data_IF_860432082632
#
_entry.id   IF_860432082632
#
_cell.length_a   1.000
_cell.length_b   1.000
_cell.length_c   1.000
_cell.angle_alpha   90.00
_cell.angle_beta   90.00
_cell.angle_gamma   90.00
#
_symmetry.space_group_name_H-M   'P 1'
#
loop_
_entity.id
_entity.type
_entity.pdbx_description
1 polymer ?
#
# COMPACT_ATOMS: atom_id res chain seq x y z
N UNK A 1 14.74 23.17 -1.54
CA UNK A 1 13.19 23.24 -1.33
C UNK A 1 12.74 22.95 -2.76
N UNK A 2 11.82 22.23 -3.12
CA UNK A 2 10.97 22.23 -4.84
C UNK A 2 9.96 22.02 -4.43
N UNK A 3 8.89 21.68 -3.55
CA UNK A 3 7.77 21.89 -3.54
C UNK A 3 7.58 21.46 -1.71
N UNK A 4 6.20 22.07 -1.66
CA UNK A 4 5.90 21.81 0.35
C UNK A 4 4.60 21.68 0.20
N UNK A 5 3.63 20.75 0.58
CA UNK A 5 2.49 20.29 0.87
C UNK A 5 1.97 20.52 2.34
N UNK A 6 0.94 21.31 2.98
CA UNK A 6 0.77 20.84 4.26
C UNK A 6 -0.98 20.45 3.98
N UNK A 7 -1.09 19.53 4.97
CA UNK A 7 -2.36 19.41 5.62
C UNK A 7 -2.88 18.75 7.02
N UNK A 8 -3.76 19.05 7.33
CA UNK A 8 -4.01 18.57 8.94
C UNK A 8 -2.84 17.88 9.96
N UNK A 9 -1.91 18.90 10.36
CA UNK A 9 -0.86 18.87 11.03
C UNK A 9 0.82 18.29 10.77
N UNK A 10 0.80 17.99 9.05
CA UNK A 10 1.68 17.65 8.57
C UNK A 10 2.48 18.36 7.47
N UNK A 11 3.74 18.30 7.17
CA UNK A 11 4.24 18.56 6.24
C UNK A 11 4.96 17.83 5.70
N UNK A 12 4.45 17.85 4.33
CA UNK A 12 5.71 16.90 3.04
C UNK A 12 5.82 17.54 2.10
N UNK A 13 7.46 17.87 1.94
CA UNK A 13 8.19 18.45 1.18
C UNK A 13 9.11 17.68 0.38
N UNK A 14 9.51 18.14 -1.07
CA UNK A 14 10.40 17.45 -1.84
C UNK A 14 11.82 18.35 -1.94
N UNK A 15 12.78 17.85 -0.88
CA UNK A 15 13.97 18.50 -1.04
C UNK A 15 15.31 17.69 -1.87
N UNK A 16 15.90 18.68 -1.99
CA UNK A 16 17.15 18.27 -3.12
C UNK A 16 18.07 17.81 -2.28
N UNK A 17 18.05 16.86 -2.16
CA UNK A 17 19.66 16.29 -1.12
C UNK A 17 21.11 15.63 -2.26
N UNK A 18 21.74 17.13 -2.35
CA UNK A 18 22.50 16.36 -3.55
C UNK A 18 22.03 16.34 -4.57
N UNK A 19 22.44 14.78 -5.20
CA UNK A 19 22.01 14.72 -6.50
C UNK A 19 20.30 13.94 -7.23
N UNK A 20 20.02 13.92 -6.07
CA UNK A 20 18.07 13.40 -5.91
C UNK A 20 17.43 14.01 -5.30
N UNK A 21 16.24 14.04 -5.81
CA UNK A 21 15.09 14.65 -4.96
C UNK A 21 14.16 14.01 -4.01
N UNK A 22 14.24 14.22 -2.76
CA UNK A 22 14.19 13.33 -1.73
C UNK A 22 12.30 14.00 -1.16
N UNK A 23 12.05 12.88 -0.65
CA UNK A 23 10.41 13.16 -0.17
C UNK A 23 10.32 12.97 1.41
N UNK A 24 10.14 14.23 2.20
CA UNK A 24 10.47 14.20 3.52
C UNK A 24 9.10 14.74 4.18
N UNK A 25 8.80 14.13 4.74
CA UNK A 25 7.11 14.26 6.03
C UNK A 25 7.54 14.52 7.15
N UNK A 26 6.92 15.67 7.56
CA UNK A 26 7.51 16.01 9.16
C UNK A 26 5.71 15.89 9.88
N UNK A 27 6.03 15.92 10.95
CA UNK A 27 4.95 16.00 12.39
C UNK A 27 5.52 17.29 12.42
N UNK A 28 4.25 18.53 12.63
CA UNK A 28 4.39 20.04 12.67
C UNK A 28 4.25 20.23 14.30
N UNK A 29 3.85 19.01 14.88
CA UNK A 29 3.64 18.98 16.37
C UNK A 29 4.97 18.41 17.49
N UNK A 30 5.00 17.77 16.75
CA UNK A 30 6.23 16.50 17.27
C UNK A 30 7.54 17.27 16.60
N UNK A 31 7.87 17.84 15.52
CA UNK A 31 8.73 18.17 14.69
C UNK A 31 9.52 16.70 14.42
N UNK A 32 9.04 15.75 14.35
CA UNK A 32 9.68 14.22 14.02
C UNK A 32 9.57 14.46 12.33
N UNK A 33 10.80 13.91 11.72
CA UNK A 33 11.05 13.86 10.34
C UNK A 33 11.28 12.55 9.86
N UNK A 34 10.56 12.11 8.66
CA UNK A 34 11.11 10.10 7.94
C UNK A 34 11.29 10.63 6.58
N UNK A 35 12.13 10.20 5.85
CA UNK A 35 11.73 9.98 4.69
C UNK A 35 10.64 8.66 4.04
N UNK A 36 10.47 9.61 2.73
CA UNK A 36 9.06 8.29 2.20
C UNK A 36 9.83 7.69 0.69
N UNK A 37 9.40 6.67 0.63
CA UNK A 37 10.13 6.24 -0.79
C UNK A 37 11.46 5.78 -0.84
N UNK A 38 12.22 5.20 -1.86
CA UNK A 38 13.09 4.83 -1.89
C UNK A 38 14.05 6.56 -2.15
N UNK A 39 15.20 6.15 -1.01
CA UNK A 39 15.75 7.41 -1.69
C UNK A 39 16.68 7.41 -2.76
N UNK A 40 16.99 6.17 -3.42
CA UNK A 40 17.60 6.15 -4.65
C UNK A 40 17.14 6.69 -5.90
N UNK A 41 16.03 6.62 -5.79
CA UNK A 41 15.02 7.39 -6.74
C UNK A 41 14.51 8.37 -6.50
N UNK A 42 14.74 9.36 -8.16
CA UNK A 42 13.68 10.49 -8.04
C UNK A 42 11.95 10.51 -7.52
N UNK A 43 12.18 11.65 -6.72
CA UNK A 43 10.24 11.98 -6.60
C UNK A 43 9.90 13.18 -7.01
N UNK A 44 8.65 13.12 -6.97
CA UNK A 44 8.07 14.49 -7.55
C UNK A 44 6.62 14.35 -7.02
N UNK A 45 5.72 15.52 -7.16
CA UNK A 45 4.03 15.98 -7.21
C UNK A 45 3.33 15.36 -5.86
N UNK A 46 4.10 15.48 -4.97
CA UNK A 46 3.67 15.08 -3.41
C UNK A 46 1.95 15.50 -3.14
N UNK A 47 1.24 14.65 -2.86
CA UNK A 47 -0.02 15.25 -1.96
C UNK A 47 -0.36 14.77 -1.02
N UNK A 48 -0.84 15.64 -0.31
CA UNK A 48 -1.32 15.23 1.67
C UNK A 48 -2.47 15.50 1.89
N UNK A 49 -3.07 14.62 2.47
CA UNK A 49 -4.89 15.39 3.48
C UNK A 49 -4.65 13.94 3.81
N UNK A 50 -6.10 13.47 4.91
CA UNK A 50 -7.14 12.63 5.05
C UNK A 50 -6.23 11.53 5.80
N UNK A 51 -4.95 11.95 6.30
CA UNK A 51 -4.02 10.66 6.84
C UNK A 51 -3.00 10.13 6.05
N UNK A 52 -3.12 10.62 4.80
CA UNK A 52 -2.28 9.79 3.74
C UNK A 52 -1.63 10.56 2.80
N UNK A 53 -0.23 10.22 2.37
CA UNK A 53 0.74 11.13 1.44
C UNK A 53 0.76 10.53 0.10
N UNK A 54 0.58 10.81 -1.09
CA UNK A 54 0.44 10.26 -2.75
C UNK A 54 1.62 11.09 -3.00
N UNK A 55 2.71 10.10 -4.10
CA UNK A 55 3.19 11.13 -4.75
C UNK A 55 3.52 10.40 -6.11
N UNK A 56 4.56 10.62 -6.90
CA UNK A 56 4.93 9.86 -8.17
C UNK A 56 6.37 9.66 -8.05
N UNK A 57 6.88 8.86 -8.55
CA UNK A 57 8.60 8.42 -8.64
C UNK A 57 8.93 7.20 -9.91
N UNK A 58 10.14 7.36 -9.87
CA UNK A 58 10.81 6.55 -11.15
C UNK A 58 11.53 5.47 -10.43
N UNK A 59 10.81 4.22 -10.04
CA UNK A 59 11.15 2.69 -9.25
C UNK A 59 12.47 2.11 -10.07
N UNK A 60 13.66 1.85 -9.78
CA UNK A 60 14.29 0.90 -10.44
C UNK A 60 15.17 1.65 -11.66
N UNK A 61 15.21 2.84 -11.55
CA UNK A 61 15.62 3.60 -12.64
C UNK A 61 17.32 3.11 -12.88
N UNK A 62 17.82 2.07 -13.77
CA UNK A 62 19.04 2.11 -14.09
C UNK A 62 19.60 2.95 -14.93
N UNK A 63 20.42 4.07 -14.57
CA UNK A 63 21.26 5.07 -15.42
C UNK A 63 22.13 4.78 -16.38
N UNK A 64 22.39 2.83 -16.58
CA UNK A 64 23.83 2.57 -17.46
C UNK A 64 22.72 1.60 -18.54
N UNK A 65 21.63 1.39 -18.21
CA UNK A 65 20.17 0.62 -19.03
C UNK A 65 19.11 1.09 -18.81
N UNK A 66 18.63 2.03 -19.21
CA UNK A 66 17.13 2.70 -18.77
C UNK A 66 16.57 1.79 -19.88
N UNK A 67 15.45 1.22 -19.32
CA UNK A 67 14.25 1.01 -20.16
C UNK A 67 12.53 2.05 -19.71
N UNK A 68 11.92 1.49 -20.69
CA UNK A 68 10.38 2.30 -20.75
C UNK A 68 10.33 2.09 -19.20
N UNK A 69 9.57 1.19 -18.71
CA UNK A 69 9.45 0.73 -17.41
C UNK A 69 9.85 1.39 -16.24
N UNK A 70 11.54 1.45 -16.71
CA UNK A 70 12.54 2.20 -15.24
C UNK A 70 12.60 3.79 -15.30
N UNK A 71 11.78 4.24 -16.37
CA UNK A 71 11.88 6.12 -16.49
C UNK A 71 10.48 6.49 -16.65
N UNK A 72 9.52 5.71 -16.74
CA UNK A 72 7.97 5.53 -16.42
C UNK A 72 8.37 6.59 -15.18
N UNK A 73 6.81 7.29 -14.62
CA UNK A 73 6.93 7.93 -13.26
C UNK A 73 5.87 6.87 -12.46
N UNK A 74 5.51 6.20 -11.50
CA UNK A 74 4.75 5.28 -11.07
C UNK A 74 4.34 6.78 -9.93
N UNK A 75 3.03 5.58 -9.34
CA UNK A 75 2.26 6.27 -8.25
C UNK A 75 2.44 5.23 -7.00
N UNK A 76 3.18 6.16 -6.07
CA UNK A 76 2.70 5.24 -4.43
C UNK A 76 2.02 6.32 -3.71
N UNK A 77 1.51 5.83 -2.47
CA UNK A 77 1.01 6.08 -0.93
C UNK A 77 1.59 5.83 -0.26
N UNK A 78 1.48 6.73 1.01
CA UNK A 78 2.15 6.28 2.45
C UNK A 78 0.57 6.60 3.38
N UNK A 79 0.29 5.69 4.12
CA UNK A 79 -0.71 5.78 5.28
C UNK A 79 0.25 6.24 6.56
N UNK A 80 -0.10 7.23 6.98
CA UNK A 80 0.94 7.84 8.02
C UNK A 80 0.55 6.87 9.37
N UNK A 81 -0.31 6.72 10.06
CA UNK A 81 -0.57 5.92 11.03
C UNK A 81 -0.21 4.83 11.39
N UNK A 82 0.12 3.96 9.56
CA UNK A 82 0.67 2.33 10.05
C UNK A 82 1.96 2.69 9.56
N UNK A 83 2.48 3.73 9.17
CA UNK A 83 3.82 4.10 8.92
C UNK A 83 4.70 3.23 7.29
N UNK A 84 3.31 2.80 6.90
CA UNK A 84 3.17 1.81 5.75
C UNK A 84 3.17 2.59 3.94
N UNK A 85 4.25 2.03 3.05
CA UNK A 85 3.59 2.67 1.94
C UNK A 85 3.12 1.63 0.89
N UNK A 86 2.17 1.87 -0.16
CA UNK A 86 1.16 0.93 -0.81
C UNK A 86 1.70 1.51 -2.57
N UNK A 87 1.58 0.48 -3.22
CA UNK A 87 1.59 1.07 -4.90
C UNK A 87 0.00 1.21 -5.11
N UNK A 88 -0.42 1.99 -6.30
CA UNK A 88 -1.44 2.02 -6.71
C UNK A 88 -1.97 1.58 -8.04
N UNK A 89 -1.38 0.83 -8.52
CA UNK A 89 -1.18 0.14 -10.06
C UNK A 89 -0.31 -1.30 -9.86
N UNK A 90 -0.41 -1.39 -11.88
CA UNK A 90 -0.02 -2.94 -11.38
C UNK A 90 1.87 -2.25 -11.77
N UNK A 91 2.40 -3.72 -13.01
CA UNK A 91 3.49 -3.12 -13.41
C UNK A 91 3.06 -2.79 -14.79
N UNK A 92 3.60 -1.79 -15.41
CA UNK A 92 3.19 -1.23 -16.97
C UNK A 92 4.58 -0.82 -17.15
N UNK A 93 4.39 0.22 -18.23
CA UNK A 93 5.52 1.04 -19.07
C UNK A 93 4.75 2.57 -18.84
N UNK A 94 3.73 2.83 -18.46
CA UNK A 94 2.71 3.83 -18.41
C UNK A 94 3.23 5.03 -17.57
N UNK A 95 3.14 6.70 -17.59
CA UNK A 95 3.54 7.35 -16.62
C UNK A 95 2.15 7.44 -16.20
N UNK A 96 2.36 7.63 -14.57
CA UNK A 96 1.16 7.65 -13.64
C UNK A 96 1.60 9.19 -12.97
N UNK A 97 1.26 9.87 -13.18
CA UNK A 97 1.39 11.60 -12.47
C UNK A 97 0.80 11.67 -11.67
N UNK A 98 0.95 13.08 -11.34
CA UNK A 98 0.37 14.31 -10.52
C UNK A 98 -1.35 13.76 -9.51
N UNK A 99 -0.74 13.05 -8.66
CA UNK A 99 -1.38 12.09 -7.75
C UNK A 99 -2.42 13.57 -6.96
N UNK A 100 -3.51 13.04 -6.55
CA UNK A 100 -4.07 13.96 -5.51
C UNK A 100 -4.75 12.87 -4.68
N UNK A 101 -4.46 13.41 -3.07
CA UNK A 101 -5.64 12.83 -2.01
C UNK A 101 -6.64 13.61 -1.78
N UNK A 102 -7.65 12.53 -1.97
CA UNK A 102 -9.14 12.91 -1.23
C UNK A 102 -9.24 12.67 -0.32
N UNK A 103 -10.40 12.70 0.44
CA UNK A 103 -11.11 12.20 1.34
C UNK A 103 -11.76 10.95 0.67
N UNK A 104 -11.25 10.15 1.47
CA UNK A 104 -11.61 8.04 0.77
C UNK A 104 -11.03 7.89 -0.47
N UNK A 105 -10.49 8.68 -0.90
CA UNK A 105 -9.97 8.08 -2.72
C UNK A 105 -8.65 8.83 -2.88
N UNK A 106 -7.94 7.97 -3.51
CA UNK A 106 -6.47 9.01 -4.18
C UNK A 106 -6.54 9.03 -6.24
N UNK A 107 -6.62 9.69 -6.49
CA UNK A 107 -6.75 10.04 -7.81
C UNK A 107 -5.48 10.73 -8.60
N UNK A 108 -5.06 9.81 -10.04
CA UNK A 108 -3.90 10.16 -10.59
C UNK A 108 -3.89 10.28 -12.23
N UNK A 109 -3.31 10.29 -13.11
CA UNK A 109 -3.62 10.87 -14.56
C UNK A 109 -2.37 9.45 -14.61
N UNK A 110 -2.91 8.68 -15.92
CA UNK A 110 -2.44 7.81 -16.80
C UNK A 110 -2.46 7.93 -18.34
N UNK A 111 -1.27 8.00 -18.62
CA UNK A 111 -0.56 8.46 -20.03
C UNK A 111 -1.70 7.08 -20.68
N UNK A 112 -2.11 7.96 -22.37
CA UNK A 112 -2.69 6.88 -23.15
C UNK A 112 -1.48 6.30 -24.07
N UNK A 113 -2.54 5.64 -24.65
CA UNK A 113 -1.59 4.74 -25.44
C UNK A 113 -2.01 5.49 -26.72
N UNK A 114 -0.51 5.92 -27.36
CA UNK A 114 -0.47 6.39 -28.91
C UNK A 114 -1.28 8.04 -28.76
N UNK A 115 -2.07 8.04 -29.31
CA UNK A 115 -3.02 8.91 -29.41
C UNK A 115 -4.62 9.36 -28.44
N UNK A 116 -4.15 8.28 -27.76
CA UNK A 116 -5.02 8.32 -26.56
C UNK A 116 -4.84 9.57 -25.63
N UNK A 117 -6.44 10.07 -25.14
CA UNK A 117 -6.26 11.12 -23.97
C UNK A 117 -5.71 10.66 -22.73
N UNK A 118 -5.23 11.17 -21.58
CA UNK A 118 -4.60 10.78 -20.83
C UNK A 118 -5.69 10.72 -19.51
N UNK A 119 -5.68 9.47 -19.24
CA UNK A 119 -6.80 9.10 -18.18
C UNK A 119 -6.66 9.39 -16.85
N UNK A 120 -8.04 9.49 -16.15
CA UNK A 120 -8.50 10.10 -14.81
C UNK A 120 -8.00 8.59 -13.84
N UNK A 121 -7.23 7.79 -13.17
CA UNK A 121 -7.28 6.79 -12.29
C UNK A 121 -7.75 7.16 -10.99
N UNK A 122 -8.87 6.01 -10.43
CA UNK A 122 -8.96 6.40 -8.96
C UNK A 122 -9.04 5.02 -8.22
N UNK A 123 -8.29 5.46 -6.77
CA UNK A 123 -8.29 4.41 -6.31
C UNK A 123 -8.94 4.68 -4.81
N UNK A 124 -10.03 3.85 -3.96
CA UNK A 124 -10.72 4.05 -3.03
C UNK A 124 -9.88 3.51 -1.67
N UNK A 125 -9.86 4.75 -0.69
CA UNK A 125 -9.22 4.19 0.21
C UNK A 125 -10.28 4.17 1.42
N UNK A 126 -10.13 2.52 1.50
CA UNK A 126 -11.43 1.84 2.68
C UNK A 126 -11.08 0.33 2.01
N UNK A 127 -11.46 -0.76 3.24
CA UNK A 127 -11.24 -1.54 3.18
C UNK A 127 -12.78 -1.99 2.42
N UNK A 128 -12.46 -2.72 0.98
CA UNK A 128 -13.53 -3.47 0.33
C UNK A 128 -13.29 -4.76 1.62
N UNK A 129 -14.15 -4.58 2.56
CA UNK A 129 -14.50 -6.14 2.88
C UNK A 129 -15.25 -6.01 1.80
N UNK A 130 -15.03 -6.98 1.17
CA UNK A 130 -16.33 -8.19 1.30
C UNK A 130 -16.83 -8.71 2.55
N UNK A 131 -17.72 -8.81 2.85
CA UNK A 131 -18.06 -9.33 3.85
C UNK A 131 -17.60 -11.03 3.76
N UNK A 132 -16.61 -10.87 4.16
CA UNK A 132 -15.89 -12.52 4.46
C UNK A 132 -16.98 -12.82 6.12
N UNK A 133 -17.89 -13.22 6.08
CA UNK A 133 -18.77 -13.03 7.00
C UNK A 133 -18.28 -13.66 8.01
N UNK A 134 -18.37 -12.55 9.06
CA UNK A 134 -17.47 -13.32 10.44
C UNK A 134 -18.52 -13.83 11.06
N UNK A 135 -19.60 -14.55 10.79
CA UNK A 135 -20.25 -15.12 11.00
C UNK A 135 -20.11 -16.64 10.75
N UNK A 136 -20.21 -17.05 9.14
CA UNK A 136 -19.81 -18.16 8.60
C UNK A 136 -18.15 -18.60 9.34
N UNK A 137 -17.57 -17.76 9.39
CA UNK A 137 -15.77 -17.97 9.94
C UNK A 137 -16.07 -18.31 11.35
N UNK A 138 -17.01 -17.38 12.41
CA UNK A 138 -17.34 -17.85 13.62
C UNK A 138 -17.90 -18.99 13.74
N UNK A 139 -19.13 -19.64 13.07
CA UNK A 139 -19.22 -20.88 13.03
C UNK A 139 -18.76 -21.94 12.36
N UNK A 140 -18.10 -22.05 11.78
CA UNK A 140 -16.91 -22.88 11.35
C UNK A 140 -16.12 -22.93 12.36
N UNK A 141 -15.53 -22.19 13.61
CA UNK A 141 -14.43 -21.94 14.54
C UNK A 141 -15.24 -22.60 15.66
N UNK A 142 -16.51 -22.35 15.53
CA UNK A 142 -17.33 -22.94 16.97
C UNK A 142 -17.56 -24.77 16.70
N UNK A 143 -18.34 -25.23 15.53
CA UNK A 143 -18.10 -26.48 15.31
C UNK A 143 -16.88 -26.87 15.26
N UNK A 144 -15.84 -26.56 14.75
CA UNK A 144 -14.49 -27.36 14.96
C UNK A 144 -14.24 -27.77 16.41
N UNK A 145 -14.45 -26.95 17.32
CA UNK A 145 -13.76 -27.01 18.80
C UNK A 145 -14.75 -28.60 19.34
N UNK A 146 -16.14 -29.09 19.13
CA UNK A 146 -16.49 -30.46 19.40
C UNK A 146 -16.49 -31.62 18.34
N UNK A 147 -16.05 -30.83 17.13
CA UNK A 147 -15.43 -32.12 16.23
C UNK A 147 -14.25 -32.91 16.42
N UNK A 148 -13.73 -31.89 16.82
CA UNK A 148 -12.24 -32.33 16.92
C UNK A 148 -12.33 -33.08 18.57
N UNK A 149 -13.08 -32.31 19.75
CA UNK A 149 -13.12 -33.21 21.09
C UNK A 149 -13.61 -34.90 20.79
N UNK A 150 -15.04 -34.73 19.80
CA UNK A 150 -15.58 -35.61 19.33
C UNK A 150 -14.46 -37.01 18.47
N UNK A 151 -13.34 -36.76 17.70
CA UNK A 151 -12.85 -36.91 17.19
C UNK A 151 -11.24 -37.79 18.22
N UNK A 152 -10.76 -36.93 18.92
CA UNK A 152 -10.16 -37.26 19.73
C UNK A 152 -10.78 -38.60 20.75
N UNK A 153 -11.80 -38.31 21.35
CA UNK A 153 -12.64 -39.98 21.91
C UNK A 153 -12.71 -40.68 20.97
N UNK A 154 -13.23 -40.65 19.93
CA UNK A 154 -13.33 -41.36 18.56
C UNK A 154 -11.98 -42.16 18.78
N UNK A 155 -10.59 -41.52 18.47
CA UNK A 155 -9.36 -42.28 18.47
C UNK A 155 -8.80 -42.88 19.77
N UNK A 156 -9.25 -42.70 20.80
CA UNK A 156 -9.29 -43.07 22.32
C UNK A 156 -10.02 -44.22 22.17
N UNK A 157 -10.64 -44.32 21.85
CA UNK A 157 -11.88 -45.55 22.06
C UNK A 157 -11.33 -46.68 21.01
N UNK A 158 -11.34 -46.27 19.82
CA UNK A 158 -10.31 -47.23 18.66
C UNK A 158 -9.33 -48.05 19.17
N UNK A 159 -8.46 -47.08 19.88
CA UNK A 159 -7.03 -47.49 20.14
C UNK A 159 -6.89 -48.38 21.54
N UNK A 160 -8.11 -48.04 22.53
CA UNK A 160 -8.22 -48.75 23.64
C UNK A 160 -9.07 -50.11 23.49
N UNK A 161 -9.85 -50.42 22.52
CA UNK A 161 -10.30 -51.77 21.77
C UNK A 161 -9.19 -52.68 21.68
N UNK A 162 -8.12 -52.15 21.56
CA UNK A 162 -6.79 -52.59 20.91
C UNK A 162 -6.02 -53.37 21.68
N UNK A 163 -6.09 -52.79 23.11
CA UNK A 163 -5.47 -53.62 24.22
C UNK A 163 -6.11 -54.32 24.90
N UNK A 164 -7.40 -54.99 24.71
CA UNK A 164 -8.16 -55.33 25.65
C UNK A 164 -8.58 -56.99 24.85
N UNK A 165 -7.71 -57.09 23.59
CA UNK A 165 -7.54 -58.25 22.38
C UNK A 165 -6.45 -58.94 22.77
N UNK A 166 -5.55 -58.79 23.72
CA UNK A 166 -4.53 -59.44 23.66
C UNK A 166 -3.99 -60.30 25.01
#
# INVERSE_FOLDING_TARGET
MREIVLAEGWLAAVVNVSAVDRLVLVDLDSGEQRILGDPLFPVADPSLGYGHVAWQHQQFLNSLDPTEETLDWDVRFHVISENRSYRLHGNDALNQTAPQVMEGHIAWLQEGEGDEPPEVRVHTLGETFEPYSKRQLQFVTILMIPLLVAWSLQRQRENGSRDEEE
#
